data_IF_697907308025
#
_entry.id   IF_697907308025
#
_cell.length_a   1.000
_cell.length_b   1.000
_cell.length_c   1.000
_cell.angle_alpha   90.00
_cell.angle_beta   90.00
_cell.angle_gamma   90.00
#
_symmetry.space_group_name_H-M   'P 1'
#
loop_
_entity.id
_entity.type
_entity.pdbx_description
1 polymer ?
#
# COMPACT_ATOMS: atom_id res chain seq x y z
N UNK A 1 -7.41 64.17 -34.61
CA UNK A 1 -6.89 62.62 -35.49
C UNK A 1 -5.91 62.62 -34.58
N UNK A 2 -5.96 61.04 -34.37
CA UNK A 2 -7.18 59.88 -34.60
C UNK A 2 -6.93 58.59 -33.51
N UNK A 3 -8.29 58.41 -33.68
CA UNK A 3 -8.43 57.37 -32.65
C UNK A 3 -7.48 55.92 -32.98
N UNK A 4 -7.15 55.16 -32.40
CA UNK A 4 -6.23 53.92 -32.31
C UNK A 4 -6.55 53.13 -30.89
N UNK A 5 -7.43 52.78 -31.19
CA UNK A 5 -8.19 51.51 -30.28
C UNK A 5 -7.54 50.27 -29.81
N UNK A 6 -7.56 49.79 -28.52
CA UNK A 6 -6.68 48.95 -28.16
C UNK A 6 -7.54 47.78 -28.02
N UNK A 7 -7.62 46.87 -28.83
CA UNK A 7 -8.26 45.41 -29.11
C UNK A 7 -8.40 44.63 -28.17
N UNK A 8 -9.22 44.92 -27.49
CA UNK A 8 -9.88 44.19 -26.22
C UNK A 8 -10.31 42.51 -26.93
N UNK A 9 -10.46 42.41 -28.14
CA UNK A 9 -10.57 40.88 -28.50
C UNK A 9 -9.65 40.33 -29.08
N UNK A 10 -8.85 40.42 -28.99
CA UNK A 10 -7.56 38.85 -28.77
C UNK A 10 -7.03 38.62 -27.53
N UNK A 11 -7.61 39.33 -26.13
CA UNK A 11 -7.17 38.37 -25.41
C UNK A 11 -8.61 37.25 -24.54
N UNK A 12 -9.66 37.92 -25.54
CA UNK A 12 -10.68 36.85 -25.16
C UNK A 12 -10.63 35.48 -26.11
N UNK A 13 -9.99 35.56 -27.28
CA UNK A 13 -9.79 34.19 -28.00
C UNK A 13 -9.10 33.75 -27.15
N UNK A 14 -7.88 34.12 -26.82
CA UNK A 14 -6.67 33.33 -26.18
C UNK A 14 -7.60 32.81 -24.19
N UNK A 15 -8.49 33.46 -24.23
CA UNK A 15 -9.02 32.59 -22.87
C UNK A 15 -9.87 31.26 -22.85
N UNK A 16 -10.28 31.62 -24.45
CA UNK A 16 -11.65 30.54 -24.66
C UNK A 16 -10.39 29.20 -25.23
N UNK A 17 -9.39 28.73 -24.78
CA UNK A 17 -8.75 27.66 -25.52
C UNK A 17 -8.19 27.03 -24.42
N UNK A 18 -8.23 27.65 -23.30
CA UNK A 18 -7.61 26.83 -21.91
C UNK A 18 -8.55 25.68 -20.99
N UNK A 19 -9.77 25.26 -21.23
CA UNK A 19 -10.61 24.82 -20.56
C UNK A 19 -10.74 23.09 -21.43
N UNK A 20 -10.31 22.84 -22.01
CA UNK A 20 -10.04 21.06 -22.49
C UNK A 20 -8.81 20.48 -22.37
N UNK A 21 -7.40 21.28 -22.18
CA UNK A 21 -6.69 20.54 -21.41
C UNK A 21 -6.24 20.21 -19.84
N UNK A 22 -6.86 21.12 -19.15
CA UNK A 22 -7.40 20.99 -17.60
C UNK A 22 -7.99 19.35 -17.13
N UNK A 23 -8.05 18.74 -18.16
CA UNK A 23 -9.40 17.37 -17.92
C UNK A 23 -8.15 16.17 -17.92
N UNK A 24 -7.30 16.40 -19.01
CA UNK A 24 -6.48 15.18 -19.20
C UNK A 24 -4.94 15.61 -18.46
N UNK A 25 -4.70 15.10 -17.09
CA UNK A 25 -3.72 14.98 -16.00
C UNK A 25 -3.54 13.65 -16.71
N UNK A 26 -2.38 12.95 -17.55
CA UNK A 26 -2.08 11.48 -17.56
C UNK A 26 -1.86 10.95 -16.18
N UNK A 27 -2.68 10.33 -15.53
CA UNK A 27 -1.92 9.57 -14.17
C UNK A 27 -0.97 9.50 -14.14
N UNK A 28 -0.13 10.15 -13.52
CA UNK A 28 1.40 9.69 -13.32
C UNK A 28 1.54 8.46 -13.19
N UNK A 29 2.70 8.13 -14.10
CA UNK A 29 3.30 6.27 -13.96
C UNK A 29 3.07 5.66 -12.72
N UNK A 30 3.20 6.58 -11.30
CA UNK A 30 3.27 6.66 -9.83
C UNK A 30 1.70 6.74 -9.26
N UNK A 31 0.86 7.65 -9.52
CA UNK A 31 -0.37 7.36 -9.57
C UNK A 31 -1.46 6.08 -10.28
N UNK A 32 -0.68 5.70 -11.30
CA UNK A 32 -0.94 4.30 -11.99
C UNK A 32 -0.28 3.43 -10.90
N UNK A 33 0.74 2.99 -10.65
CA UNK A 33 1.25 2.23 -9.92
C UNK A 33 0.25 1.90 -8.37
N UNK A 34 -0.14 2.55 -7.89
CA UNK A 34 -0.89 2.75 -7.16
C UNK A 34 -2.25 2.39 -7.41
N UNK A 35 -2.90 2.18 -8.51
CA UNK A 35 -4.32 2.34 -8.73
C UNK A 35 -4.30 0.24 -9.30
N UNK A 36 -3.30 -0.21 -9.72
CA UNK A 36 -3.24 -1.69 -10.16
C UNK A 36 -2.99 -2.24 -9.58
N UNK A 37 -1.63 -2.63 -8.83
CA UNK A 37 -1.40 -3.36 -7.61
C UNK A 37 -0.62 -3.37 -6.50
N UNK A 38 -0.39 -1.97 -5.56
CA UNK A 38 0.63 -2.36 -4.63
C UNK A 38 -0.14 -0.41 -3.93
N UNK A 39 -0.28 -0.49 -2.74
CA UNK A 39 -0.02 0.34 -1.68
C UNK A 39 1.66 0.09 -1.51
N UNK A 40 2.70 1.40 -1.41
CA UNK A 40 3.64 1.37 -1.37
C UNK A 40 4.25 1.24 -0.34
N UNK A 41 5.21 -0.07 -0.19
CA UNK A 41 6.39 -0.55 0.90
C UNK A 41 7.43 0.30 0.96
N UNK A 42 7.73 0.94 2.10
CA UNK A 42 8.36 2.45 2.23
C UNK A 42 10.27 2.22 1.83
N UNK A 43 10.32 0.82 1.17
CA UNK A 43 11.95 0.81 1.19
C UNK A 43 12.21 0.14 -0.19
N UNK A 44 11.27 -0.07 -1.08
CA UNK A 44 12.14 -0.04 -2.74
C UNK A 44 11.81 1.14 -3.28
N UNK A 45 13.23 1.63 -3.95
CA UNK A 45 13.09 2.75 -5.11
C UNK A 45 12.54 2.52 -6.26
N UNK A 46 11.98 3.30 -6.80
CA UNK A 46 11.63 2.73 -8.15
C UNK A 46 11.94 2.57 -9.38
N UNK A 47 13.02 2.44 -9.16
CA UNK A 47 14.07 2.61 -10.14
C UNK A 47 14.36 1.25 -10.96
N UNK A 48 14.10 -0.20 -10.24
CA UNK A 48 13.91 -1.57 -11.04
C UNK A 48 12.74 -1.47 -12.23
N UNK A 49 11.92 -1.33 -11.51
CA UNK A 49 10.71 -1.29 -12.38
C UNK A 49 10.70 -0.47 -14.05
N UNK A 50 11.17 0.60 -13.97
CA UNK A 50 12.00 1.37 -15.09
C UNK A 50 12.86 1.04 -15.73
N UNK A 51 13.89 -0.30 -15.05
CA UNK A 51 15.24 -0.57 -16.00
C UNK A 51 14.64 -2.64 -16.72
N UNK A 52 13.34 -2.87 -15.70
CA UNK A 52 13.50 -4.43 -16.35
C UNK A 52 11.92 -4.37 -16.76
N UNK A 53 11.40 -3.63 -17.04
CA UNK A 53 9.53 -3.33 -17.29
C UNK A 53 7.91 -4.09 -16.13
N UNK A 54 6.85 -4.12 -17.35
CA UNK A 54 6.21 -4.72 -16.22
C UNK A 54 5.73 -6.02 -16.64
N UNK A 55 5.60 -7.07 -16.04
CA UNK A 55 5.65 -8.65 -16.27
C UNK A 55 4.49 -9.04 -16.06
N UNK A 56 3.36 -7.81 -15.30
CA UNK A 56 1.73 -8.28 -15.38
C UNK A 56 0.73 -8.49 -17.21
N UNK A 57 1.07 -7.89 -18.05
CA UNK A 57 0.77 -8.01 -19.53
C UNK A 57 0.95 -9.30 -19.84
N UNK A 58 2.34 -9.89 -19.63
CA UNK A 58 2.63 -11.18 -20.11
C UNK A 58 1.91 -12.47 -19.22
N UNK A 59 1.58 -12.36 -17.94
CA UNK A 59 1.12 -13.27 -17.39
C UNK A 59 -0.55 -13.09 -17.63
N UNK A 60 -1.03 -12.22 -17.89
CA UNK A 60 -2.61 -12.08 -18.21
C UNK A 60 -3.17 -12.26 -19.39
N UNK A 61 -2.05 -11.81 -20.35
CA UNK A 61 -2.34 -13.04 -21.94
C UNK A 61 -1.95 -14.44 -21.92
N UNK A 62 -0.97 -15.14 -21.03
CA UNK A 62 -1.11 -16.37 -20.88
C UNK A 62 -2.45 -16.79 -19.88
N UNK A 63 -3.07 -16.26 -19.19
CA UNK A 63 -3.84 -16.48 -18.36
C UNK A 63 -5.12 -16.60 -19.29
N UNK A 64 -5.29 -15.76 -20.33
CA UNK A 64 -6.46 -15.45 -21.11
C UNK A 64 -6.47 -16.52 -22.69
N UNK A 65 -5.30 -16.82 -22.74
CA UNK A 65 -5.08 -17.40 -24.24
C UNK A 65 -5.73 -18.95 -23.67
N UNK A 66 -5.33 -18.87 -22.42
CA UNK A 66 -6.12 -20.95 -22.14
C UNK A 66 -7.21 -20.82 -21.66
N UNK A 67 -7.53 -19.50 -20.39
CA UNK A 67 -9.18 -19.23 -19.84
C UNK A 67 -10.32 -19.20 -20.91
N UNK A 68 -10.00 -18.24 -21.69
CA UNK A 68 -11.10 -17.55 -22.98
C UNK A 68 -11.83 -19.07 -23.31
N UNK A 69 -10.60 -19.58 -24.29
CA UNK A 69 -10.99 -21.22 -25.07
C UNK A 69 -11.42 -21.93 -24.41
N UNK A 70 -11.27 -22.42 -23.31
CA UNK A 70 -11.54 -23.75 -21.83
C UNK A 70 -12.60 -23.02 -21.58
N UNK A 71 -13.15 -22.02 -21.34
CA UNK A 71 -14.84 -21.32 -20.93
C UNK A 71 -15.63 -21.68 -22.42
N UNK A 72 -15.40 -21.40 -23.25
CA UNK A 72 -16.69 -21.64 -24.85
C UNK A 72 -16.39 -22.77 -24.96
N UNK A 73 -15.13 -23.88 -24.44
CA UNK A 73 -15.37 -25.22 -24.78
C UNK A 73 -16.21 -26.17 -23.78
N UNK A 74 -15.79 -25.94 -22.51
CA UNK A 74 -16.85 -26.32 -21.35
C UNK A 74 -18.45 -25.89 -21.44
N UNK A 75 -18.49 -24.49 -21.96
CA UNK A 75 -19.97 -24.11 -22.50
C UNK A 75 -20.92 -24.65 -23.60
N UNK A 76 -19.97 -25.41 -24.36
CA UNK A 76 -20.62 -26.60 -25.53
C UNK A 76 -20.40 -25.59 -26.95
N UNK A 77 -19.83 -24.29 -26.54
CA UNK A 77 -19.97 -23.68 -28.08
C UNK A 77 -19.58 -24.06 -29.41
N UNK A 78 -20.56 -23.81 -30.55
CA UNK A 78 -20.03 -24.86 -31.94
C UNK A 78 -19.97 -26.59 -31.94
N UNK A 79 -20.17 -26.51 -31.01
CA UNK A 79 -20.42 -28.00 -30.55
C UNK A 79 -18.96 -28.47 -29.94
N UNK A 80 -18.16 -27.45 -29.36
CA UNK A 80 -17.02 -27.93 -28.83
C UNK A 80 -17.31 -28.58 -27.25
N UNK A 81 -16.07 -29.89 -26.94
CA UNK A 81 -16.16 -30.49 -25.85
C UNK A 81 -14.52 -30.92 -25.65
N UNK A 82 -15.39 -32.40 -24.89
CA UNK A 82 -14.31 -33.33 -24.66
C UNK A 82 -13.53 -32.77 -23.30
N UNK A 83 -13.79 -31.55 -22.53
CA UNK A 83 -13.18 -31.14 -21.38
C UNK A 83 -11.89 -30.60 -21.52
N UNK A 84 -11.94 -30.06 -22.54
CA UNK A 84 -10.24 -28.73 -23.79
C UNK A 84 -9.36 -29.71 -23.29
N UNK A 85 -9.29 -31.09 -23.91
CA UNK A 85 -8.18 -31.89 -24.14
C UNK A 85 -7.77 -31.15 -25.36
N UNK A 86 -8.06 -30.99 -26.66
CA UNK A 86 -7.31 -30.17 -27.81
C UNK A 86 -6.49 -28.90 -27.28
N UNK A 87 -7.30 -28.62 -26.38
CA UNK A 87 -5.85 -27.41 -26.39
C UNK A 87 -5.18 -27.72 -25.24
N UNK A 88 -5.10 -28.34 -24.84
CA UNK A 88 -3.81 -28.80 -23.82
C UNK A 88 -2.43 -28.11 -23.81
N UNK A 89 -2.07 -28.17 -25.08
CA UNK A 89 -1.02 -26.84 -25.39
C UNK A 89 -0.68 -25.68 -24.59
N UNK A 90 -1.66 -25.14 -25.14
CA UNK A 90 -2.55 -24.11 -24.26
C UNK A 90 -2.25 -23.85 -23.26
N UNK A 91 -3.11 -24.98 -22.49
CA UNK A 91 -3.13 -24.47 -20.79
C UNK A 91 -2.06 -24.38 -20.54
N UNK A 92 -0.87 -25.90 -21.15
CA UNK A 92 0.31 -25.90 -20.02
C UNK A 92 1.52 -24.58 -20.52
N UNK A 93 1.07 -24.58 -21.73
CA UNK A 93 2.32 -23.26 -21.82
C UNK A 93 1.98 -21.31 -21.88
N UNK A 94 0.80 -21.60 -22.23
CA UNK A 94 0.25 -19.92 -22.02
C UNK A 94 -0.49 -19.95 -20.68
N UNK A 95 -1.36 -21.08 -20.40
CA UNK A 95 -2.12 -21.04 -19.02
C UNK A 95 -1.01 -20.97 -17.48
N UNK A 96 -0.27 -21.98 -17.84
CA UNK A 96 0.99 -22.38 -17.03
C UNK A 96 2.62 -21.44 -17.21
N UNK A 97 2.76 -21.68 -18.24
CA UNK A 97 4.52 -21.74 -18.25
C UNK A 97 4.84 -20.05 -18.18
N UNK A 98 3.97 -19.58 -19.04
CA UNK A 98 4.07 -17.95 -19.27
C UNK A 98 3.59 -17.61 -18.22
N UNK A 99 2.50 -17.69 -17.52
CA UNK A 99 2.15 -17.49 -16.31
C UNK A 99 2.99 -17.68 -14.87
N UNK A 100 3.73 -18.18 -15.13
CA UNK A 100 4.68 -18.66 -14.03
C UNK A 100 5.69 -17.73 -14.07
N UNK A 101 6.29 -17.43 -15.17
CA UNK A 101 7.95 -16.57 -15.52
C UNK A 101 6.97 -15.29 -15.62
N UNK A 102 5.82 -14.58 -16.00
CA UNK A 102 5.08 -13.52 -15.48
C UNK A 102 5.17 -13.32 -13.84
N UNK A 103 4.97 -14.51 -12.72
CA UNK A 103 4.87 -14.82 -11.56
C UNK A 103 6.66 -14.25 -11.00
N UNK A 104 7.73 -15.26 -11.59
CA UNK A 104 8.68 -14.68 -11.50
C UNK A 104 9.21 -13.17 -11.43
N UNK A 105 8.51 -12.26 -12.54
CA UNK A 105 8.82 -11.12 -12.59
C UNK A 105 8.38 -10.25 -11.69
N UNK A 106 7.05 -10.64 -11.83
CA UNK A 106 6.56 -9.96 -10.56
C UNK A 106 7.07 -9.42 -9.33
N UNK A 107 7.45 -11.24 -8.67
CA UNK A 107 8.52 -11.41 -7.44
C UNK A 107 10.04 -10.33 -7.56
N UNK A 108 10.56 -10.39 -8.80
CA UNK A 108 11.84 -9.52 -9.06
C UNK A 108 11.43 -8.52 -8.60
N UNK A 109 10.09 -7.68 -9.23
CA UNK A 109 9.95 -6.00 -9.20
C UNK A 109 9.02 -5.94 -7.46
N UNK A 110 9.44 -6.78 -6.76
CA UNK A 110 8.71 -6.79 -5.56
C UNK A 110 6.82 -6.39 -5.19
N UNK A 111 6.32 -7.20 -6.03
CA UNK A 111 5.17 -7.28 -5.83
C UNK A 111 4.57 -8.81 -5.67
N UNK A 112 4.30 -8.46 -4.68
CA UNK A 112 4.09 -9.92 -3.83
C UNK A 112 2.60 -10.49 -3.79
N UNK A 113 1.63 -9.36 -3.69
CA UNK A 113 0.59 -9.74 -4.27
C UNK A 113 -0.05 -10.66 -5.62
N UNK A 114 0.77 -10.03 -6.74
CA UNK A 114 0.50 -10.57 -8.27
C UNK A 114 1.18 -11.81 -8.47
N UNK A 115 2.44 -11.83 -7.63
CA UNK A 115 3.35 -12.64 -7.59
C UNK A 115 2.57 -14.24 -7.42
N UNK A 116 1.81 -14.16 -6.13
CA UNK A 116 1.07 -15.16 -5.75
C UNK A 116 -0.09 -15.38 -6.53
N UNK A 117 -0.81 -14.79 -7.29
CA UNK A 117 -1.62 -15.08 -8.08
C UNK A 117 -1.28 -15.80 -9.06
N UNK A 118 -0.54 -15.40 -9.41
CA UNK A 118 0.40 -15.61 -11.18
C UNK A 118 0.56 -17.07 -10.88
N UNK A 119 1.54 -17.09 -9.60
CA UNK A 119 2.42 -18.62 -9.43
C UNK A 119 1.07 -19.68 -9.36
N UNK A 120 0.09 -19.25 -8.01
CA UNK A 120 -0.80 -19.95 -7.88
C UNK A 120 -2.07 -20.33 -9.45
N UNK A 121 -2.42 -19.55 -9.98
CA UNK A 121 -3.20 -20.05 -11.45
C UNK A 121 -2.31 -20.46 -12.16
N UNK A 122 -1.08 -20.34 -12.43
CA UNK A 122 0.22 -21.05 -13.52
C UNK A 122 -0.30 -21.96 -13.32
N UNK A 123 0.32 -22.44 -11.71
CA UNK A 123 0.25 -24.15 -11.26
C UNK A 123 -1.20 -24.70 -11.70
N UNK A 124 -2.01 -24.25 -11.65
CA UNK A 124 -3.30 -24.54 -11.84
C UNK A 124 -3.53 -25.03 -13.12
N UNK A 125 -3.21 -24.35 -14.15
CA UNK A 125 -3.38 -24.28 -15.63
C UNK A 125 -2.69 -26.02 -15.89
N UNK A 126 -1.40 -25.59 -15.33
CA UNK A 126 -0.09 -26.98 -15.50
C UNK A 126 -1.02 -28.36 -15.12
N UNK A 127 -1.61 -28.41 -13.92
CA UNK A 127 -2.27 -29.12 -13.02
C UNK A 127 -3.66 -29.62 -13.99
N UNK A 128 -4.39 -28.81 -14.22
CA UNK A 128 -5.89 -28.94 -15.15
C UNK A 128 -4.96 -29.84 -16.79
N UNK A 129 -3.96 -29.31 -17.18
CA UNK A 129 -3.62 -29.97 -18.81
C UNK A 129 -3.01 -31.07 -18.47
N UNK A 130 -1.49 -31.21 -17.05
CA UNK A 130 -1.56 -32.79 -16.66
C UNK A 130 -2.51 -33.78 -16.63
N UNK A 131 -3.91 -33.39 -16.01
CA UNK A 131 -4.81 -34.60 -15.47
C UNK A 131 -5.54 -34.73 -16.80
N UNK A 132 -4.97 -34.00 -18.29
CA UNK A 132 -5.80 -34.47 -19.40
C UNK A 132 -5.09 -35.34 -20.01
N UNK A 133 -3.83 -35.50 -19.57
CA UNK A 133 -2.77 -36.05 -20.28
C UNK A 133 -2.68 -37.70 -20.11
N UNK A 134 -2.70 -38.63 -20.72
CA UNK A 134 -2.36 -39.92 -20.66
C UNK A 134 -0.78 -40.13 -19.55
N UNK A 135 0.04 -39.37 -20.00
CA UNK A 135 1.33 -39.80 -19.19
C UNK A 135 1.62 -39.67 -18.10
N UNK A 136 0.85 -38.62 -17.53
CA UNK A 136 0.82 -38.36 -15.40
C UNK A 136 -0.09 -39.55 -15.56
N UNK A 137 -0.95 -40.33 -15.95
CA UNK A 137 -1.92 -41.56 -15.25
C UNK A 137 -2.72 -41.18 -14.06
N UNK A 138 -2.94 -39.78 -14.32
CA UNK A 138 -4.03 -39.58 -12.81
C UNK A 138 -5.06 -40.73 -12.01
N UNK A 139 -5.53 -41.41 -13.12
CA UNK A 139 -6.98 -42.28 -13.00
C UNK A 139 -6.40 -43.86 -12.82
N UNK A 140 -5.29 -43.94 -12.68
CA UNK A 140 -4.66 -45.72 -13.08
C UNK A 140 -5.04 -46.16 -12.13
N UNK A 141 -4.50 -45.75 -10.49
CA UNK A 141 -5.07 -46.46 -9.08
C UNK A 141 -6.50 -46.20 -8.84
N UNK A 142 -7.36 -45.77 -9.43
CA UNK A 142 -8.95 -45.71 -9.07
C UNK A 142 -9.82 -47.03 -10.55
N UNK A 143 -8.52 -47.14 -11.21
CA UNK A 143 -8.90 -48.31 -11.90
C UNK A 143 -8.77 -49.48 -11.56
N UNK A 144 -10.22 -50.39 -11.85
CA UNK A 144 -9.58 -52.04 -11.14
C UNK A 144 -9.10 -52.67 -12.49
N UNK A 145 -8.77 -52.24 -13.98
CA UNK A 145 -8.40 -52.51 -14.94
C UNK A 145 -6.93 -52.11 -14.93
N UNK A 146 -6.59 -51.41 -14.33
CA UNK A 146 -5.67 -50.18 -15.01
C UNK A 146 -5.46 -49.02 -16.17
N UNK A 147 -7.05 -49.47 -16.26
CA UNK A 147 -6.94 -48.32 -17.44
C UNK A 147 -7.48 -46.61 -16.61
N UNK A 148 -6.91 -46.19 -17.18
CA UNK A 148 -6.27 -44.59 -17.06
C UNK A 148 -7.37 -43.89 -16.89
N UNK A 149 -8.45 -43.97 -18.37
CA UNK A 149 -9.51 -43.13 -18.61
C UNK A 149 -10.82 -43.87 -17.86
N UNK A 150 -10.52 -45.24 -17.21
CA UNK A 150 -11.92 -45.69 -16.79
C UNK A 150 -11.94 -45.09 -15.12
N UNK A 151 -10.57 -45.21 -14.89
CA UNK A 151 -10.19 -44.66 -13.01
C UNK A 151 -10.83 -43.12 -13.33
N UNK A 152 -10.74 -42.27 -14.41
CA UNK A 152 -11.08 -40.72 -14.27
C UNK A 152 -12.53 -40.99 -13.97
N UNK A 153 -13.56 -42.03 -14.38
CA UNK A 153 -14.67 -41.62 -14.18
C UNK A 153 -15.31 -42.69 -12.76
N UNK A 154 -14.58 -42.79 -12.11
CA UNK A 154 -14.62 -43.44 -10.45
C UNK A 154 -15.62 -42.21 -9.92
N UNK A 155 -16.27 -42.48 -8.42
CA UNK A 155 -16.55 -41.73 -7.76
C UNK A 155 -15.53 -41.27 -6.72
N UNK A 156 -14.60 -42.39 -6.43
CA UNK A 156 -13.42 -41.88 -5.56
C UNK A 156 -12.45 -40.65 -6.28
N UNK A 157 -12.11 -40.98 -7.67
CA UNK A 157 -11.41 -40.01 -8.31
C UNK A 157 -12.01 -38.95 -8.38
N UNK A 158 -13.17 -38.44 -8.40
CA UNK A 158 -14.32 -37.64 -8.62
C UNK A 158 -14.12 -36.57 -7.65
N UNK A 159 -14.14 -37.51 -6.32
CA UNK A 159 -14.29 -37.05 -4.83
C UNK A 159 -13.10 -36.35 -4.68
N UNK A 160 -12.02 -36.77 -5.04
CA UNK A 160 -10.52 -36.34 -5.06
C UNK A 160 -10.26 -34.80 -5.48
N UNK A 161 -10.89 -34.64 -6.58
CA UNK A 161 -10.84 -33.50 -7.60
C UNK A 161 -11.65 -32.26 -7.00
N UNK A 162 -12.93 -32.74 -6.40
CA UNK A 162 -13.74 -32.16 -5.65
C UNK A 162 -13.13 -31.45 -4.61
N UNK A 163 -12.45 -31.85 -4.00
CA UNK A 163 -11.58 -31.57 -2.96
C UNK A 163 -10.14 -30.29 -3.38
N UNK A 164 -9.81 -30.72 -4.36
CA UNK A 164 -9.05 -29.92 -5.27
C UNK A 164 -9.62 -28.18 -5.85
N UNK A 165 -10.78 -28.53 -6.35
CA UNK A 165 -11.67 -27.14 -6.51
C UNK A 165 -12.15 -26.78 -5.24
N UNK A 166 -12.57 -27.12 -4.02
CA UNK A 166 -12.57 -26.15 -2.84
C UNK A 166 -11.26 -25.49 -1.97
N UNK A 167 -9.97 -26.56 -2.45
CA UNK A 167 -8.86 -25.60 -1.48
C UNK A 167 -8.38 -24.20 -2.42
N UNK A 168 -8.93 -24.48 -3.69
CA UNK A 168 -8.62 -23.53 -4.67
C UNK A 168 -10.08 -22.31 -4.74
N UNK A 169 -11.61 -22.85 -4.08
CA UNK A 169 -11.82 -21.81 -3.57
C UNK A 169 -11.78 -20.84 -2.86
N UNK A 170 -11.12 -21.45 -1.24
CA UNK A 170 -10.84 -20.87 -0.24
C UNK A 170 -9.86 -20.20 -0.71
N UNK A 171 -8.71 -20.33 -1.19
CA UNK A 171 -7.83 -19.41 -1.89
C UNK A 171 -7.92 -18.17 -2.27
N UNK A 172 -9.04 -18.35 -3.85
CA UNK A 172 -9.19 -17.38 -4.41
C UNK A 172 -10.48 -16.34 -3.82
N UNK A 173 -10.71 -16.87 -2.40
CA UNK A 173 -11.59 -16.02 -1.84
C UNK A 173 -11.10 -15.15 -0.74
N UNK A 174 -9.80 -15.70 -0.30
CA UNK A 174 -8.77 -15.27 0.41
C UNK A 174 -8.25 -13.51 -0.49
N UNK A 175 -8.13 -14.44 -1.87
CA UNK A 175 -7.20 -13.30 -2.82
C UNK A 175 -8.01 -11.74 -3.40
N UNK A 176 -9.73 -12.80 -3.34
CA UNK A 176 -10.83 -11.86 -3.61
C UNK A 176 -10.84 -10.46 -2.55
N UNK A 177 -10.61 -11.14 -1.12
CA UNK A 177 -10.70 -10.09 0.30
C UNK A 177 -9.62 -9.03 -0.04
N UNK A 178 -8.49 -9.70 -0.30
CA UNK A 178 -7.91 -8.73 -0.73
C UNK A 178 -7.56 -7.51 -1.79
N UNK A 179 -8.26 -8.31 -3.07
CA UNK A 179 -8.50 -7.20 -4.21
C UNK A 179 -9.59 -6.18 -3.95
N UNK A 180 -10.06 -5.88 -2.94
CA UNK A 180 -11.41 -5.02 -2.63
C UNK A 180 -10.64 -3.59 -2.83
N UNK A 181 -9.00 -3.73 -2.30
CA UNK A 181 -8.43 -2.49 -2.19
C UNK A 181 -7.54 -2.37 -3.75
N UNK A 182 -7.64 -3.17 -4.47
CA UNK A 182 -6.87 -2.63 -5.78
C UNK A 182 -7.77 -1.77 -6.78
N UNK A 183 -8.52 -2.83 -7.59
CA UNK A 183 -9.37 -2.13 -8.41
C UNK A 183 -11.02 -3.29 -8.93
N UNK A 184 -11.56 -2.47 -9.28
CA UNK A 184 -12.91 -3.34 -9.67
C UNK A 184 -12.62 -4.76 -10.70
N UNK A 185 -12.03 -4.26 -11.54
CA UNK A 185 -11.93 -5.29 -12.82
C UNK A 185 -10.94 -6.31 -12.13
N UNK A 186 -10.19 -6.66 -11.11
CA UNK A 186 -9.16 -7.35 -10.57
C UNK A 186 -10.51 -7.96 -9.05
N UNK A 187 -10.86 -7.21 -8.90
CA UNK A 187 -12.12 -7.62 -7.55
C UNK A 187 -12.71 -8.27 -8.90
N UNK A 188 -13.81 -8.05 -9.74
CA UNK A 188 -14.69 -8.72 -10.14
C UNK A 188 -14.20 -10.04 -11.07
N UNK A 189 -12.74 -10.17 -11.29
CA UNK A 189 -12.25 -11.24 -12.20
C UNK A 189 -12.16 -12.06 -10.94
N UNK A 190 -11.60 -12.04 -9.66
CA UNK A 190 -11.38 -12.61 -8.51
C UNK A 190 -12.87 -13.38 -7.92
N UNK A 191 -13.90 -12.65 -7.91
CA UNK A 191 -14.76 -12.73 -7.34
C UNK A 191 -16.10 -14.30 -8.26
N UNK A 192 -15.86 -13.57 -9.50
CA UNK A 192 -16.19 -14.36 -10.19
C UNK A 192 -15.26 -16.42 -10.52
N UNK A 193 -14.12 -15.55 -10.18
CA UNK A 193 -13.53 -17.24 -10.23
C UNK A 193 -13.59 -18.08 -9.04
N UNK A 194 -13.89 -17.16 -7.78
CA UNK A 194 -14.70 -17.95 -6.46
C UNK A 194 -15.69 -19.23 -6.87
N UNK A 195 -16.37 -18.10 -7.65
CA UNK A 195 -17.95 -18.66 -7.96
C UNK A 195 -17.53 -20.13 -8.84
N UNK A 196 -16.86 -19.86 -10.14
CA UNK A 196 -16.35 -20.29 -10.69
C UNK A 196 -15.72 -21.99 -10.29
N UNK A 197 -14.85 -22.19 -9.71
CA UNK A 197 -13.98 -22.93 -8.42
C UNK A 197 -14.99 -23.65 -7.40
N UNK A 198 -16.17 -22.87 -7.39
CA UNK A 198 -17.06 -23.35 -6.02
C UNK A 198 -18.28 -24.05 -7.26
N UNK A 199 -18.54 -24.06 -8.34
CA UNK A 199 -18.85 -24.94 -9.08
C UNK A 199 -18.73 -25.85 -9.67
N UNK A 200 -17.18 -25.63 -10.05
CA UNK A 200 -16.49 -26.84 -10.58
C UNK A 200 -16.54 -28.27 -9.04
N UNK A 201 -16.09 -27.63 -7.93
CA UNK A 201 -16.30 -28.46 -7.07
C UNK A 201 -17.30 -29.03 -6.60
N UNK A 202 -18.80 -28.31 -6.86
CA UNK A 202 -19.88 -29.31 -6.96
C UNK A 202 -20.47 -30.40 -7.95
N UNK A 203 -19.41 -30.06 -9.16
CA UNK A 203 -19.72 -30.25 -9.93
C UNK A 203 -19.06 -31.87 -10.28
N UNK A 204 -17.90 -32.30 -9.69
CA UNK A 204 -17.07 -33.26 -9.35
C UNK A 204 -17.58 -33.86 -7.59
N UNK A 205 -18.16 -33.30 -7.15
CA UNK A 205 -19.34 -33.72 -5.79
C UNK A 205 -20.45 -34.60 -6.63
N UNK A 206 -20.95 -33.75 -7.71
CA UNK A 206 -22.47 -34.54 -8.50
C UNK A 206 -21.83 -35.91 -8.90
N UNK A 207 -20.87 -35.61 -9.24
CA UNK A 207 -20.27 -36.94 -10.50
C UNK A 207 -20.26 -37.88 -9.18
N UNK A 208 -18.99 -37.80 -8.10
CA UNK A 208 -18.85 -38.70 -7.69
C UNK A 208 -20.16 -39.70 -6.81
N UNK A 209 -21.71 -38.62 -6.45
CA UNK A 209 -22.74 -39.06 -5.85
C UNK A 209 -23.33 -40.02 -7.10
N UNK A 210 -23.01 -39.88 -8.54
CA UNK A 210 -23.74 -40.18 -9.39
C UNK A 210 -24.61 -39.19 -10.14
N UNK A 211 -24.95 -38.15 -9.74
CA UNK A 211 -25.99 -37.14 -10.31
C UNK A 211 -25.58 -36.63 -11.60
N UNK A 212 -25.55 -36.74 -12.75
CA UNK A 212 -24.49 -37.19 -14.31
C UNK A 212 -25.36 -35.45 -14.57
N UNK A 213 -26.90 -35.12 -14.50
CA UNK A 213 -27.50 -34.45 -15.32
C UNK A 213 -26.87 -33.29 -13.92
N UNK A 214 -26.99 -33.13 -12.78
CA UNK A 214 -26.75 -32.02 -12.15
C UNK A 214 -25.52 -31.53 -11.98
N UNK A 215 -24.38 -32.47 -12.33
CA UNK A 215 -23.06 -32.28 -12.33
C UNK A 215 -23.15 -31.41 -13.77
N UNK A 216 -22.79 -31.79 -14.89
CA UNK A 216 -23.61 -31.55 -16.18
C UNK A 216 -23.95 -29.91 -16.07
N UNK A 217 -25.13 -29.42 -15.42
CA UNK A 217 -25.36 -28.12 -15.48
C UNK A 217 -24.18 -27.19 -14.94
N UNK A 218 -24.30 -28.15 -13.62
CA UNK A 218 -22.77 -27.24 -12.74
C UNK A 218 -21.52 -26.88 -13.74
N UNK A 219 -21.11 -27.73 -14.54
CA UNK A 219 -19.84 -28.08 -15.37
C UNK A 219 -20.41 -26.21 -15.92
N UNK A 220 -21.60 -26.47 -17.22
CA UNK A 220 -21.87 -25.33 -18.05
C UNK A 220 -21.84 -23.94 -17.14
N UNK A 221 -22.44 -23.90 -16.04
CA UNK A 221 -22.51 -22.62 -15.43
C UNK A 221 -21.06 -22.12 -14.48
N UNK A 222 -20.21 -23.06 -14.58
CA UNK A 222 -19.11 -22.54 -14.12
C UNK A 222 -18.15 -22.75 -15.52
N UNK A 223 -18.34 -23.08 -16.46
CA UNK A 223 -17.86 -22.40 -18.14
C UNK A 223 -18.30 -21.02 -17.97
N UNK A 224 -19.22 -20.99 -17.69
CA UNK A 224 -20.26 -19.41 -18.28
C UNK A 224 -19.46 -18.40 -17.46
N UNK A 225 -19.41 -18.67 -15.87
CA UNK A 225 -18.96 -17.11 -15.11
C UNK A 225 -17.03 -17.22 -15.10
N UNK A 226 -16.80 -18.73 -15.88
CA UNK A 226 -14.95 -18.99 -16.81
C UNK A 226 -15.07 -18.20 -17.44
N UNK A 227 -16.11 -17.62 -18.45
CA UNK A 227 -16.31 -16.63 -19.83
C UNK A 227 -16.33 -15.42 -19.25
N UNK A 228 -17.23 -15.04 -17.99
CA UNK A 228 -17.84 -13.92 -17.97
C UNK A 228 -16.03 -13.52 -16.64
N UNK A 229 -15.68 -14.07 -16.38
CA UNK A 229 -14.06 -13.53 -15.64
C UNK A 229 -13.02 -13.54 -16.46
N UNK A 230 -13.11 -13.73 -17.80
CA UNK A 230 -12.56 -13.31 -18.94
C UNK A 230 -12.61 -11.99 -19.32
N UNK A 231 -13.76 -11.31 -19.21
CA UNK A 231 -13.85 -10.07 -19.95
C UNK A 231 -13.03 -9.10 -19.02
N UNK A 232 -13.32 -8.89 -18.02
CA UNK A 232 -12.76 -7.93 -16.88
C UNK A 232 -10.89 -7.87 -16.83
N UNK A 233 -10.85 -9.37 -17.08
CA UNK A 233 -9.22 -9.77 -17.30
C UNK A 233 -8.75 -9.33 -18.52
N UNK A 234 -9.31 -9.80 -19.87
CA UNK A 234 -9.50 -8.62 -21.31
C UNK A 234 -9.28 -7.18 -21.44
N UNK A 235 -10.17 -6.50 -20.35
CA UNK A 235 -10.16 -5.50 -20.11
C UNK A 235 -8.60 -4.68 -19.63
N UNK A 236 -8.45 -5.30 -18.46
CA UNK A 236 -6.97 -5.26 -17.91
C UNK A 236 -5.63 -5.42 -18.88
N UNK A 237 -5.69 -6.40 -19.36
CA UNK A 237 -4.93 -6.88 -20.49
C UNK A 237 -4.57 -5.77 -21.09
N UNK A 238 -6.19 -5.01 -22.22
CA UNK A 238 -6.12 -4.06 -23.11
C UNK A 238 -5.17 -2.87 -22.77
N UNK A 239 -5.77 -2.41 -21.70
CA UNK A 239 -5.14 -1.52 -20.52
C UNK A 239 -3.75 -1.23 -20.18
N UNK A 240 -3.33 -2.67 -19.91
CA UNK A 240 -1.67 -2.10 -19.69
C UNK A 240 -1.01 -2.03 -20.77
N UNK A 241 -1.37 -2.88 -22.31
CA UNK A 241 -0.81 -2.85 -23.28
C UNK A 241 -0.81 -1.90 -23.86
N UNK A 242 -1.90 -0.70 -24.40
CA UNK A 242 -1.93 0.73 -24.46
C UNK A 242 -1.23 1.99 -23.55
N UNK A 243 -0.83 1.59 -22.03
CA UNK A 243 0.17 2.16 -21.39
C UNK A 243 1.38 1.88 -22.26
N UNK A 244 1.83 0.77 -22.58
CA UNK A 244 2.82 0.08 -22.82
C UNK A 244 3.48 0.86 -24.11
N UNK A 245 2.72 1.04 -24.99
CA UNK A 245 2.85 1.95 -26.10
C UNK A 245 2.75 3.12 -26.31
N UNK A 246 2.51 3.87 -25.01
CA UNK A 246 2.40 5.25 -25.17
C UNK A 246 0.52 5.54 -25.46
N UNK A 247 -0.31 4.99 -25.54
CA UNK A 247 -1.39 4.87 -26.29
C UNK A 247 -2.13 6.41 -26.16
N UNK A 248 -2.76 7.10 -26.62
CA UNK A 248 -3.08 8.43 -26.14
C UNK A 248 -4.78 8.39 -25.63
N UNK A 249 -5.35 6.98 -25.36
CA UNK A 249 -6.24 6.90 -24.30
C UNK A 249 -6.17 5.70 -23.16
N UNK A 250 -6.33 6.60 -21.97
CA UNK A 250 -6.19 5.21 -20.64
C UNK A 250 -7.96 5.26 -20.50
N UNK A 251 -7.68 3.91 -20.45
CA UNK A 251 -9.25 2.68 -20.35
C UNK A 251 -8.83 2.47 -18.71
N UNK A 252 -10.14 3.43 -17.94
CA UNK A 252 -10.59 2.87 -16.40
C UNK A 252 -11.26 1.70 -16.03
N UNK A 253 -9.99 1.06 -14.96
CA UNK A 253 -10.43 0.19 -14.16
C UNK A 253 -11.24 0.49 -12.63
N UNK A 254 -11.49 1.47 -12.50
CA UNK A 254 -12.37 1.95 -11.14
C UNK A 254 -11.53 1.38 -10.05
N UNK A 255 -10.38 2.42 -9.36
CA UNK A 255 -9.86 2.58 -8.35
C UNK A 255 -10.43 2.20 -6.97
N UNK A 256 -10.05 1.30 -6.22
CA UNK A 256 -10.62 0.93 -5.22
C UNK A 256 -10.05 0.97 -3.70
N UNK A 257 -8.46 2.37 -3.96
CA UNK A 257 -7.51 2.34 -3.42
C UNK A 257 -7.83 3.43 -2.39
N UNK A 258 -9.20 4.36 -2.81
CA UNK A 258 -9.43 5.77 -1.91
C UNK A 258 -10.50 5.31 -1.29
N UNK A 259 -11.62 4.06 -1.84
CA UNK A 259 -12.90 3.78 -0.94
C UNK A 259 -12.24 2.85 0.11
N UNK A 260 -11.31 2.25 0.20
CA UNK A 260 -10.72 1.16 1.84
C UNK A 260 -9.33 1.64 1.86
N UNK A 261 -9.49 2.49 2.90
CA UNK A 261 -7.52 3.30 3.20
C UNK A 261 -6.74 2.50 3.66
N UNK A 262 -5.32 2.28 3.33
CA UNK A 262 -4.19 1.73 3.62
C UNK A 262 -4.15 1.50 5.32
N UNK A 263 -3.47 0.42 5.56
CA UNK A 263 -2.98 0.52 6.90
C UNK A 263 -2.27 1.51 7.73
N UNK A 264 -1.21 2.08 6.64
CA UNK A 264 -0.19 3.02 6.85
C UNK A 264 -1.70 4.32 6.71
N UNK A 265 -2.25 4.26 5.93
CA UNK A 265 -3.33 5.44 5.44
C UNK A 265 -4.07 5.96 6.60
N UNK A 266 -4.54 4.94 7.19
CA UNK A 266 -5.21 5.02 8.63
C UNK A 266 -4.52 5.38 9.80
N UNK A 267 -3.20 5.51 9.62
CA UNK A 267 -2.17 5.84 10.80
C UNK A 267 -2.33 7.86 10.58
N UNK A 268 -2.77 8.06 11.74
CA UNK A 268 -2.77 9.43 12.21
C UNK A 268 -1.19 9.47 12.71
N UNK A 269 -0.50 10.45 11.96
CA UNK A 269 0.76 11.15 12.24
C UNK A 269 0.90 12.82 12.27
N UNK A 270 1.16 13.72 12.78
CA UNK A 270 1.65 15.03 12.84
C UNK A 270 3.04 15.26 12.75
N UNK A 271 2.88 16.71 13.09
CA UNK A 271 4.71 17.09 12.73
C UNK A 271 5.76 16.96 13.77
N UNK A 272 5.30 16.61 15.04
CA UNK A 272 5.71 16.21 15.85
C UNK A 272 6.79 14.82 15.88
N UNK A 273 8.17 14.61 15.73
CA UNK A 273 8.82 13.39 15.95
C UNK A 273 8.36 12.28 17.25
N UNK A 274 8.30 12.78 18.15
CA UNK A 274 8.09 12.68 19.47
C UNK A 274 6.65 11.79 20.10
N UNK A 275 5.77 12.37 19.67
CA UNK A 275 3.89 12.01 19.65
C UNK A 275 4.42 11.04 18.57
N UNK A 276 5.11 10.90 17.31
CA UNK A 276 4.84 10.12 16.60
C UNK A 276 5.20 8.89 16.82
N UNK A 277 6.34 8.99 17.41
CA UNK A 277 7.20 7.75 18.54
C UNK A 277 6.63 7.33 18.95
N UNK A 278 5.64 7.76 20.02
CA UNK A 278 4.94 7.72 21.17
C UNK A 278 4.04 6.41 20.26
N UNK A 279 3.02 6.80 19.58
CA UNK A 279 2.09 5.91 18.66
C UNK A 279 2.71 5.00 18.03
N UNK A 280 3.84 4.68 17.42
CA UNK A 280 4.67 3.97 16.34
C UNK A 280 5.21 2.88 17.66
N UNK A 281 5.41 2.61 19.16
CA UNK A 281 5.76 2.46 20.10
C UNK A 281 4.51 1.91 20.95
N UNK A 282 3.51 2.53 20.70
CA UNK A 282 1.97 1.55 21.48
C UNK A 282 1.82 2.18 22.98
N UNK A 283 2.87 3.50 22.97
CA UNK A 283 2.57 4.37 24.54
C UNK A 283 1.20 5.36 23.99
N UNK A 284 0.99 5.74 22.58
CA UNK A 284 -0.33 6.02 22.54
C UNK A 284 -0.73 5.13 21.67
N UNK A 285 -2.48 5.09 21.42
CA UNK A 285 -2.72 4.76 20.29
C UNK A 285 -2.50 4.60 19.26
N UNK A 286 -2.31 3.98 18.51
CA UNK A 286 -0.95 3.35 17.50
C UNK A 286 -1.79 3.82 16.13
N UNK A 287 -2.89 3.94 16.02
CA UNK A 287 -3.57 4.97 14.73
C UNK A 287 -3.48 6.80 15.26
N UNK A 288 -2.82 6.61 16.13
CA UNK A 288 -2.72 8.16 16.38
C UNK A 288 -4.22 8.88 16.78
N UNK A 289 -5.25 8.26 17.00
CA UNK A 289 -6.58 8.54 17.38
C UNK A 289 -6.78 8.76 18.83
N UNK A 290 -7.92 9.71 19.52
CA UNK A 290 -8.17 9.94 20.60
C UNK A 290 -7.73 9.63 21.78
N UNK A 291 -6.45 10.89 21.84
CA UNK A 291 -5.48 10.78 22.79
C UNK A 291 -6.00 11.79 23.91
N UNK A 292 -6.20 11.18 24.97
CA UNK A 292 -6.46 12.09 26.24
C UNK A 292 -5.38 12.23 26.80
N UNK A 293 -6.04 13.43 28.39
CA UNK A 293 -5.06 13.62 29.48
C UNK A 293 -4.10 13.00 29.71
N UNK A 294 -5.16 11.83 30.29
CA UNK A 294 -4.51 10.28 30.93
C UNK A 294 -3.56 9.51 30.40
N UNK A 295 -3.94 9.55 28.86
CA UNK A 295 -2.93 8.87 27.95
C UNK A 295 -1.59 9.70 27.52
N UNK A 296 -1.56 11.36 28.01
CA UNK A 296 -0.36 11.78 27.59
C UNK A 296 0.55 11.66 29.02
N UNK A 297 -0.23 11.93 29.77
CA UNK A 297 0.31 11.32 31.44
C UNK A 297 0.94 10.37 31.75
N UNK A 298 0.46 9.26 31.18
CA UNK A 298 1.37 7.62 31.12
C UNK A 298 1.80 8.32 30.19
N UNK A 299 2.05 8.35 28.71
CA UNK A 299 3.02 7.60 27.85
C UNK A 299 4.18 8.75 28.13
N UNK A 300 3.95 9.69 28.49
CA UNK A 300 5.09 11.04 28.69
C UNK A 300 5.90 10.52 30.31
N UNK A 301 5.11 10.19 31.13
CA UNK A 301 5.76 9.56 32.45
C UNK A 301 6.37 8.34 32.01
N UNK A 302 5.71 7.50 31.68
CA UNK A 302 6.80 6.11 31.28
C UNK A 302 7.89 5.85 30.42
N UNK A 303 7.33 6.74 29.34
CA UNK A 303 8.65 6.85 28.20
C UNK A 303 9.73 7.80 28.12
N UNK A 304 9.03 8.87 28.90
CA UNK A 304 9.98 10.27 29.24
C UNK A 304 10.68 10.49 30.00
N UNK A 305 10.25 9.93 31.15
CA UNK A 305 10.05 10.44 32.44
C UNK A 305 10.03 11.75 33.23
N UNK A 306 8.66 12.13 32.07
CA UNK A 306 8.41 13.85 32.64
C UNK A 306 7.47 13.74 33.93
N UNK A 307 7.34 14.44 34.88
CA UNK A 307 6.53 14.68 35.66
C UNK A 307 4.90 14.99 35.14
N UNK A 308 3.94 14.71 36.16
CA UNK A 308 2.69 14.41 35.42
C UNK A 308 2.33 16.01 35.40
N UNK A 309 2.96 17.24 36.03
CA UNK A 309 2.74 18.56 35.95
C UNK A 309 2.92 19.15 34.22
N UNK A 310 4.31 18.70 34.22
CA UNK A 310 5.17 19.21 32.81
C UNK A 310 4.03 18.25 31.21
N UNK A 311 3.59 16.85 31.69
CA UNK A 311 2.58 16.28 31.05
C UNK A 311 1.49 16.71 31.18
N UNK A 312 0.93 17.20 31.77
CA UNK A 312 -0.65 17.90 31.57
C UNK A 312 -0.14 19.06 31.48
N UNK A 313 0.69 19.93 31.39
CA UNK A 313 0.80 20.93 30.77
C UNK A 313 0.73 21.01 29.00
N UNK A 314 1.51 19.96 28.68
CA UNK A 314 1.78 19.75 26.82
C UNK A 314 0.19 19.10 26.78
N UNK A 315 -0.33 18.48 27.42
CA UNK A 315 -1.55 17.92 26.69
C UNK A 315 -2.49 19.63 26.56
N UNK A 316 -2.04 20.48 27.96
CA UNK A 316 -4.14 21.63 27.84
C UNK A 316 -2.90 22.66 26.42
N UNK A 317 -1.38 21.92 25.82
CA UNK A 317 -1.28 23.09 24.87
C UNK A 317 -1.44 22.36 23.41
N UNK A 318 -1.91 20.74 23.55
CA UNK A 318 -1.65 20.31 22.03
C UNK A 318 -3.70 20.07 22.50
N UNK A 319 -4.57 20.03 22.98
CA UNK A 319 -5.73 19.88 22.94
C UNK A 319 -6.03 20.83 22.28
N UNK A 320 -5.44 22.50 22.57
CA UNK A 320 -5.73 23.78 21.66
C UNK A 320 -6.06 23.51 19.47
N UNK A 321 -5.23 22.18 19.35
CA UNK A 321 -5.12 21.49 18.19
C UNK A 321 -6.89 21.23 17.82
N UNK A 322 -7.41 20.50 18.27
CA UNK A 322 -8.50 20.05 18.39
C UNK A 322 -9.61 21.31 18.20
N UNK A 323 -10.33 21.31 17.14
CA UNK A 323 -11.70 22.54 16.65
C UNK A 323 -12.36 22.55 17.57
N UNK A 324 -12.93 21.35 17.85
CA UNK A 324 -14.21 20.62 18.83
C UNK A 324 -14.41 21.41 19.90
N UNK A 325 -15.22 22.25 20.46
CA UNK A 325 -15.40 23.01 21.46
C UNK A 325 -15.45 22.35 22.20
N UNK A 326 -15.37 22.20 23.73
CA UNK A 326 -14.50 21.60 24.83
C UNK A 326 -14.12 20.06 24.74
N UNK A 327 -13.14 19.80 23.69
CA UNK A 327 -12.43 18.82 23.22
C UNK A 327 -11.80 18.15 24.51
N UNK A 328 -11.81 16.85 24.81
CA UNK A 328 -11.41 16.22 26.02
C UNK A 328 -9.98 15.16 25.33
N UNK A 329 -9.71 15.13 24.20
CA UNK A 329 -8.79 14.35 23.60
C UNK A 329 -8.14 15.01 21.95
N UNK A 330 -7.05 14.95 21.39
CA UNK A 330 -6.56 15.05 20.47
C UNK A 330 -6.61 13.48 19.39
N UNK A 331 -6.25 13.86 18.14
CA UNK A 331 -5.81 13.24 17.19
C UNK A 331 -4.25 14.05 16.29
N UNK A 332 -3.22 12.97 16.10
CA UNK A 332 -2.00 13.68 15.84
C UNK A 332 -2.07 14.33 14.76
N UNK A 333 -2.71 14.34 13.71
CA UNK A 333 -3.10 15.16 12.37
C UNK A 333 -3.74 16.40 12.88
N UNK A 334 -4.71 16.61 13.55
CA UNK A 334 -4.81 17.94 14.41
C UNK A 334 -4.22 18.73 14.78
N UNK A 335 -2.77 18.29 14.93
CA UNK A 335 -1.54 19.03 15.18
C UNK A 335 -0.91 19.65 13.82
N UNK A 336 -1.24 19.28 12.61
CA UNK A 336 -1.29 19.93 11.59
C UNK A 336 -1.55 21.46 11.18
N UNK A 337 -2.70 21.97 12.17
CA UNK A 337 -3.33 22.85 12.04
C UNK A 337 -1.91 24.65 11.81
N UNK A 338 -1.83 25.01 10.92
CA UNK A 338 -0.60 25.77 10.83
C UNK A 338 -1.44 27.23 11.52
N UNK A 339 -0.59 27.66 12.30
CA UNK A 339 -0.46 28.89 13.60
C UNK A 339 -1.23 28.61 14.29
N UNK A 340 -1.35 27.26 14.60
CA UNK A 340 -2.16 26.64 16.43
C UNK A 340 -0.65 26.36 17.49
N UNK A 341 -0.10 25.56 16.83
CA UNK A 341 1.46 25.08 17.45
C UNK A 341 2.43 24.59 16.04
N UNK A 342 2.06 23.99 15.05
CA UNK A 342 2.69 23.72 14.31
C UNK A 342 2.92 25.55 13.56
N UNK A 343 4.23 25.54 13.26
CA UNK A 343 5.00 26.69 12.60
C UNK A 343 5.83 26.57 11.90
N UNK A 344 6.47 28.12 11.15
CA UNK A 344 6.80 27.69 9.72
C UNK A 344 8.35 27.71 10.78
N UNK A 345 9.66 27.74 9.42
CA UNK A 345 10.93 27.33 10.16
C UNK A 345 10.97 26.20 10.76
N UNK A 346 10.65 25.31 10.87
CA UNK A 346 10.45 23.46 11.33
C UNK A 346 11.73 23.26 11.20
N UNK A 347 12.43 22.32 12.21
CA UNK A 347 13.87 21.51 12.30
C UNK A 347 13.61 20.75 10.53
N UNK A 348 12.86 19.74 10.55
CA UNK A 348 12.57 18.95 9.75
C UNK A 348 11.52 18.92 8.56
N UNK A 349 10.61 19.70 8.37
CA UNK A 349 9.17 19.89 7.76
C UNK A 349 9.16 21.30 7.33
N UNK A 350 8.77 21.06 6.03
CA UNK A 350 8.09 22.06 5.07
C UNK A 350 7.63 23.02 5.83
N UNK A 351 7.84 24.66 5.71
CA UNK A 351 6.24 25.35 5.75
C UNK A 351 5.54 25.44 5.33
N UNK A 352 3.68 25.67 5.68
CA UNK A 352 2.52 25.33 5.27
C UNK A 352 2.34 25.83 3.89
N UNK A 353 3.29 27.02 3.65
CA UNK A 353 3.03 27.87 2.33
C UNK A 353 3.34 27.11 1.13
N UNK A 354 4.22 26.01 1.28
CA UNK A 354 4.99 25.40 0.35
C UNK A 354 4.01 23.70 0.14
N UNK A 355 2.88 23.74 0.84
CA UNK A 355 1.63 22.49 1.21
C UNK A 355 2.00 21.32 1.66
N UNK A 356 2.88 21.06 2.65
CA UNK A 356 3.29 20.01 3.32
C UNK A 356 3.92 19.70 4.68
N UNK A 357 3.20 20.76 5.57
CA UNK A 357 3.95 21.13 7.01
C UNK A 357 4.25 20.10 8.06
N UNK A 358 3.98 18.87 7.61
CA UNK A 358 4.07 17.41 8.77
C UNK A 358 4.82 16.37 8.47
N UNK A 359 4.86 16.02 6.90
CA UNK A 359 5.66 14.91 6.91
C UNK A 359 7.31 15.94 6.88
N UNK A 360 8.00 14.02 7.53
CA UNK A 360 9.26 14.62 7.58
C UNK A 360 9.82 14.90 6.28
N UNK A 361 10.56 15.66 6.06
CA UNK A 361 11.59 16.08 5.04
C UNK A 361 13.09 16.12 5.02
N UNK A 362 13.74 15.29 4.18
CA UNK A 362 15.13 14.97 4.79
C UNK A 362 15.96 16.12 4.39
N UNK A 363 15.95 16.48 3.38
CA UNK A 363 16.65 18.04 2.86
C UNK A 363 16.22 18.84 3.70
N UNK A 364 15.40 19.38 3.70
CA UNK A 364 15.44 20.28 5.51
C UNK A 364 15.92 19.63 6.65
N UNK A 365 16.10 18.73 6.68
CA UNK A 365 16.33 18.03 8.03
C UNK A 365 18.22 18.10 8.39
N UNK A 366 18.36 17.84 6.89
CA UNK A 366 20.17 17.93 6.24
C UNK A 366 20.45 19.17 6.60
N UNK A 367 19.88 20.38 5.98
CA UNK A 367 20.07 21.55 5.78
C UNK A 367 20.28 22.01 7.78
N UNK A 368 19.22 21.73 8.51
CA UNK A 368 19.31 21.82 10.31
C UNK A 368 20.98 21.25 10.62
N UNK A 369 20.98 19.84 10.15
CA UNK A 369 22.01 19.35 10.61
C UNK A 369 23.51 19.86 10.52
N UNK A 370 23.53 20.50 8.90
CA UNK A 370 24.65 20.92 8.81
C UNK A 370 25.39 22.11 9.69
N UNK A 371 24.73 22.26 10.47
CA UNK A 371 25.10 23.43 11.54
C UNK A 371 25.66 22.26 13.03
N UNK A 372 25.15 21.25 12.82
CA UNK A 372 25.76 19.94 13.69
C UNK A 372 27.10 19.72 13.70
N UNK A 373 28.08 20.38 13.53
CA UNK A 373 29.49 20.03 12.75
C UNK A 373 30.19 19.03 14.43
N UNK A 374 29.80 18.61 15.30
CA UNK A 374 30.35 17.64 16.11
C UNK A 374 29.33 16.45 16.54
N UNK A 375 30.14 15.28 16.98
CA UNK A 375 29.27 14.54 17.79
C UNK A 375 28.81 14.48 18.95
N UNK A 376 29.14 15.23 19.80
CA UNK A 376 28.31 15.83 20.58
C UNK A 376 27.44 17.45 20.31
N UNK A 377 26.53 17.62 20.35
CA UNK A 377 26.15 18.83 20.47
C UNK A 377 25.82 19.46 21.70
N UNK A 378 25.77 20.45 21.43
CA UNK A 378 25.74 21.79 22.58
C UNK A 378 24.63 22.46 22.13
N UNK A 379 23.71 23.60 23.47
CA UNK A 379 22.91 24.59 23.03
C UNK A 379 23.24 25.26 21.86
N UNK A 380 24.24 25.91 21.61
CA UNK A 380 24.81 27.07 20.13
C UNK A 380 24.43 26.05 18.75
N UNK A 381 24.53 24.73 19.00
CA UNK A 381 24.87 23.82 17.40
C UNK A 381 23.18 23.87 17.28
N UNK A 382 22.33 23.15 17.99
CA UNK A 382 21.11 23.33 17.86
C UNK A 382 20.03 24.34 18.00
N UNK A 383 20.55 25.76 18.58
CA UNK A 383 20.27 27.33 17.85
C UNK A 383 20.50 27.94 16.78
N UNK A 384 22.13 27.36 16.07
CA UNK A 384 22.19 27.76 14.88
C UNK A 384 21.41 27.16 13.84
N UNK A 385 21.06 25.87 14.10
CA UNK A 385 20.09 24.94 13.18
C UNK A 385 18.88 25.73 12.78
N UNK A 386 18.02 25.34 13.96
CA UNK A 386 16.94 26.57 14.16
C UNK A 386 17.40 28.27 13.54
N UNK A 387 18.01 28.97 13.98
CA UNK A 387 18.27 30.27 13.24
C UNK A 387 18.50 29.95 12.00
N UNK A 388 19.27 29.02 11.46
CA UNK A 388 19.32 28.79 10.24
C UNK A 388 17.81 28.85 9.30
N UNK A 389 17.27 27.92 9.81
CA UNK A 389 15.73 27.72 9.52
C UNK A 389 14.81 28.93 9.26
N UNK A 390 14.88 29.50 10.40
CA UNK A 390 14.44 31.00 10.23
C UNK A 390 14.53 31.79 9.42
N UNK A 391 16.07 31.97 9.35
CA UNK A 391 16.12 32.79 8.12
C UNK A 391 15.81 32.55 6.67
N UNK A 392 16.06 31.18 6.56
CA UNK A 392 15.52 30.78 5.10
C UNK A 392 14.29 30.55 4.62
N UNK A 393 13.28 30.27 6.18
CA UNK A 393 11.98 30.62 5.88
C UNK A 393 11.78 31.94 5.44
N UNK A 394 12.07 32.84 6.29
CA UNK A 394 11.77 34.50 6.33
C UNK A 394 12.32 34.66 4.89
N UNK A 395 13.51 34.25 4.23
CA UNK A 395 13.99 34.80 3.26
C UNK A 395 13.02 33.86 1.62
N UNK A 396 12.12 33.13 1.84
CA UNK A 396 11.52 32.42 0.86
C UNK A 396 10.28 32.16 1.10
N UNK A 397 9.91 31.96 2.53
CA UNK A 397 7.97 32.10 2.45
C UNK A 397 7.82 33.45 2.27
N UNK A 398 6.73 33.96 1.45
CA UNK A 398 6.39 35.04 1.24
C UNK A 398 5.03 35.40 2.49
N UNK A 399 4.69 34.22 3.07
CA UNK A 399 3.75 33.82 4.65
C UNK A 399 4.48 33.82 5.64
N UNK A 400 5.43 33.56 5.94
CA UNK A 400 6.23 33.47 7.01
C UNK A 400 5.42 34.05 8.25
N UNK A 401 5.35 33.54 9.02
CA UNK A 401 4.94 33.49 10.19
C UNK A 401 5.43 32.68 11.40
N UNK A 402 5.94 33.77 12.46
CA UNK A 402 6.89 33.51 13.84
C UNK A 402 6.19 34.01 14.67
N UNK A 403 5.47 33.68 15.36
CA UNK A 403 4.86 35.12 17.03
C UNK A 403 5.94 34.39 18.35
N UNK A 404 5.62 34.95 19.40
CA UNK A 404 6.23 34.95 20.59
C UNK A 404 5.91 33.94 21.23
N UNK A 405 4.52 33.42 20.91
CA UNK A 405 3.84 32.25 21.40
C UNK A 405 5.16 31.16 20.72
N UNK A 406 4.85 31.14 19.34
CA UNK A 406 5.73 29.92 18.37
C UNK A 406 7.20 29.79 18.29
N UNK A 407 7.74 31.33 19.42
CA UNK A 407 9.24 31.07 19.83
C UNK A 407 9.35 30.49 20.54
N UNK A 408 8.90 31.11 22.16
CA UNK A 408 8.44 29.96 22.99
C UNK A 408 8.41 28.42 23.02
N UNK A 409 7.34 28.26 22.00
CA UNK A 409 7.29 26.48 21.75
C UNK A 409 8.41 25.94 21.07
N UNK A 410 9.24 26.67 20.55
CA UNK A 410 10.50 26.67 19.20
C UNK A 410 11.90 25.83 20.18
N UNK A 411 11.58 27.17 20.84
CA UNK A 411 12.87 26.98 22.08
C UNK A 411 13.03 25.62 22.86
N UNK A 412 11.24 25.37 23.46
CA UNK A 412 11.02 23.64 23.55
C UNK A 412 11.48 22.95 22.76
N UNK A 413 11.06 22.82 21.41
CA UNK A 413 11.51 21.90 20.85
C UNK A 413 13.00 21.40 20.69
N UNK A 414 14.05 22.59 20.19
CA UNK A 414 15.61 22.26 19.91
C UNK A 414 15.73 22.29 21.49
N UNK A 415 15.34 22.40 22.68
CA UNK A 415 16.11 21.90 23.99
C UNK A 415 15.36 19.96 23.79
N UNK A 416 14.46 20.33 23.46
CA UNK A 416 13.65 18.21 23.43
C UNK A 416 14.75 17.60 23.45
N UNK A 417 15.87 17.48 22.51
CA UNK A 417 17.07 16.18 22.56
C UNK A 417 17.66 16.10 23.63
N UNK A 418 17.92 17.51 24.18
CA UNK A 418 18.62 17.50 25.49
C UNK A 418 17.86 16.66 26.78
N UNK A 419 16.73 16.88 26.63
CA UNK A 419 15.96 16.69 27.77
C UNK A 419 15.65 15.15 27.80
N UNK A 420 15.53 14.77 26.61
CA UNK A 420 15.25 13.30 26.56
C UNK A 420 16.23 12.45 26.19
N UNK A 421 16.94 12.83 25.88
CA UNK A 421 18.72 11.76 25.22
C UNK A 421 19.87 12.41 26.16
N UNK A 422 20.42 13.45 26.52
CA UNK A 422 20.95 14.10 26.82
C UNK A 422 21.26 14.39 28.48
N UNK A 423 22.36 15.02 28.40
CA UNK A 423 22.32 15.86 29.92
C UNK A 423 22.22 17.29 29.76
N UNK A 424 21.00 17.23 31.00
CA UNK A 424 20.43 18.60 31.34
C UNK A 424 21.22 19.86 31.97
N UNK A 425 22.45 19.41 32.86
CA UNK A 425 22.79 20.14 33.33
C UNK A 425 24.21 21.22 32.48
N UNK A 426 25.11 19.72 31.69
CA UNK A 426 25.55 20.06 30.58
C UNK A 426 25.26 20.87 29.67
N UNK A 427 23.82 20.57 29.19
CA UNK A 427 23.31 20.97 27.87
C UNK A 427 23.67 19.90 26.90
N UNK A 428 24.26 18.90 26.91
CA UNK A 428 24.84 18.22 26.06
C UNK A 428 23.79 17.08 25.37
N UNK A 429 24.07 16.69 24.01
CA UNK A 429 23.11 15.26 23.47
C UNK A 429 24.42 14.85 22.35
N UNK A 430 23.69 13.48 21.83
CA UNK A 430 24.79 13.12 21.63
C UNK A 430 23.95 13.02 19.72
N UNK A 431 24.66 13.73 18.85
CA UNK A 431 24.08 13.85 17.36
C UNK A 431 23.60 12.52 16.95
N UNK A 432 23.77 11.54 17.06
CA UNK A 432 23.61 10.18 16.36
C UNK A 432 21.98 9.63 16.93
N UNK A 433 21.65 10.08 18.54
CA UNK A 433 20.21 9.67 18.70
C UNK A 433 19.75 10.85 18.29
N UNK A 434 19.84 12.07 18.08
CA UNK A 434 19.02 12.65 17.54
C UNK A 434 18.96 12.76 15.79
N UNK A 435 19.86 12.38 15.68
CA UNK A 435 19.38 11.46 13.71
C UNK A 435 18.67 10.91 13.88
N UNK A 436 18.52 9.70 14.67
CA UNK A 436 17.80 8.12 14.66
C UNK A 436 16.57 8.71 14.94
N UNK A 437 15.90 9.24 15.72
CA UNK A 437 14.78 10.04 16.44
C UNK A 437 14.22 10.43 15.41
N UNK A 438 14.53 11.98 14.93
CA UNK A 438 14.06 12.52 14.18
C UNK A 438 13.82 11.52 12.52
N UNK A 439 14.71 11.03 11.68
CA UNK A 439 14.71 10.31 10.77
C UNK A 439 13.65 9.43 10.77
N UNK A 440 13.60 8.28 11.77
CA UNK A 440 12.88 6.88 11.93
C UNK A 440 11.78 7.00 12.67
N UNK A 441 11.43 8.28 13.13
CA UNK A 441 10.61 8.28 14.62
C UNK A 441 10.25 6.61 15.58
N UNK A 442 11.73 6.44 15.61
CA UNK A 442 12.06 5.18 16.33
C UNK A 442 12.21 5.33 17.76
N UNK A 443 12.35 4.93 18.62
CA UNK A 443 13.02 4.91 20.38
C UNK A 443 13.66 4.07 20.10
N UNK A 444 14.82 4.21 20.01
CA UNK A 444 16.07 3.28 20.34
C UNK A 444 15.99 3.18 21.39
N UNK A 445 16.31 1.57 21.76
CA UNK A 445 16.08 0.68 23.16
C UNK A 445 16.73 1.29 23.87
N UNK A 446 17.11 2.22 24.03
CA UNK A 446 18.51 3.05 25.06
C UNK A 446 17.97 3.45 26.76
N UNK A 447 16.80 4.08 26.79
CA UNK A 447 16.23 3.73 27.88
C UNK A 447 16.03 2.59 29.25
N UNK A 448 15.60 1.18 28.44
CA UNK A 448 15.83 0.31 28.73
C UNK A 448 17.80 0.10 29.70
N UNK A 449 18.49 0.42 28.76
CA UNK A 449 19.56 0.38 29.02
C UNK A 449 20.14 1.03 30.55
N UNK A 450 19.56 2.60 30.24
CA UNK A 450 19.43 4.06 31.76
C UNK A 450 19.02 2.98 32.84
N UNK A 451 17.71 2.23 32.57
CA UNK A 451 16.91 1.37 34.55
C UNK A 451 18.01 0.56 34.64
N UNK A 452 18.97 -0.23 34.29
CA UNK A 452 20.28 -0.97 34.48
C UNK A 452 21.04 -0.12 35.22
N UNK A 453 21.84 0.55 34.78
CA UNK A 453 22.52 1.57 35.00
C UNK A 453 22.27 2.26 36.75
N UNK A 454 21.09 2.94 36.67
CA UNK A 454 20.65 3.72 37.96
C UNK A 454 20.73 3.37 38.76
N UNK A 455 19.92 1.90 38.54
CA UNK A 455 19.49 0.85 39.62
C UNK A 455 21.18 0.21 40.27
N UNK A 456 22.10 -0.24 39.43
CA UNK A 456 23.22 -0.61 40.34
C UNK A 456 23.50 0.31 40.79
N UNK A 457 23.90 1.78 40.45
CA UNK A 457 24.49 2.76 41.27
C UNK A 457 23.94 3.19 42.46
N UNK A 458 22.17 2.95 42.73
CA UNK A 458 22.26 3.36 44.07
C UNK A 458 22.07 1.74 44.58
N UNK A 459 22.62 0.56 44.53
CA UNK A 459 23.06 -1.00 45.19
C UNK A 459 23.87 -0.96 45.71
N UNK A 460 25.06 0.31 45.58
CA UNK A 460 26.67 0.52 45.81
C UNK A 460 26.96 1.80 46.27
N UNK A 461 25.87 2.29 47.11
CA UNK A 461 25.76 3.60 47.83
C UNK A 461 25.09 2.77 49.04
#
# INVERSE_FOLDING_TARGET
MSDGVFNEKSDEHLRRIQTAESVFLPISREAFEKLYLNPKSPTVSGDLRKKLGNPTPISLLGFLIAATPNACIIMGWRGAGGNGAAIIPALIFFGGVVQLFGGIGEWIIGNTFSCALFFTYGTFWIVQGTTLMPFFATGIYFSSTGNFLEGQQTPMYNASIAFYFVALTVLTFIYTICSIRTNVCLFSALFMLDITFGLFAGAFFNLSAGNIHLAEKLQLVGGAFNFALCIPVWWIFITQIFEAVDFPISLPVGDLSTVILGRSQRMHRGPYPMLNTLANHKFFPHDGRNITKDVVVYALSRALNFNEALASLMFDMAIIANPQPNATYFTLDQLNRHNVLEHDASLSRSDAYFGNNHVFNQSIFDETKAYWIRPILDANMLANGMLARQIYSKAYNPTYTFTAIMEHFSLGEVAAPVIVFGDMEAGLVNRTLVDTFSNMNVFLLILAGRRERRLSAKRMS
#
